data_IF_919427728956
#
_entry.id   IF_919427728956
#
_cell.length_a   1.000
_cell.length_b   1.000
_cell.length_c   1.000
_cell.angle_alpha   90.00
_cell.angle_beta   90.00
_cell.angle_gamma   90.00
#
_symmetry.space_group_name_H-M   'P 1'
#
loop_
_entity.id
_entity.type
_entity.pdbx_description
1 polymer ?
#
# COMPACT_ATOMS: atom_id res chain seq x y z
N UNK A 1 -16.35 44.81 -16.82
CA UNK A 1 -15.54 44.03 -18.00
C UNK A 1 -14.63 43.05 -16.68
N UNK A 2 -14.02 42.31 -18.13
CA UNK A 2 -13.06 41.51 -18.11
C UNK A 2 -11.96 42.68 -17.28
N UNK A 3 -11.38 42.02 -16.09
CA UNK A 3 -10.39 42.76 -15.55
C UNK A 3 -9.09 42.76 -15.97
N UNK A 4 -8.42 42.98 -16.80
CA UNK A 4 -6.80 42.73 -17.35
C UNK A 4 -6.09 41.95 -16.67
N UNK A 5 -6.60 41.65 -15.56
CA UNK A 5 -5.72 40.57 -14.29
C UNK A 5 -6.44 39.29 -14.10
N UNK A 6 -7.67 38.79 -14.67
CA UNK A 6 -8.43 37.94 -14.50
C UNK A 6 -7.75 37.04 -14.71
N UNK A 7 -7.15 36.72 -15.99
CA UNK A 7 -6.96 35.58 -16.88
C UNK A 7 -5.42 35.34 -15.88
N UNK A 8 -4.52 36.01 -15.07
CA UNK A 8 -3.68 36.05 -14.17
C UNK A 8 -4.05 35.16 -13.08
N UNK A 9 -5.37 35.54 -12.34
CA UNK A 9 -6.22 34.50 -11.51
C UNK A 9 -6.75 33.51 -11.76
N UNK A 10 -7.15 33.20 -12.98
CA UNK A 10 -7.51 32.13 -13.53
C UNK A 10 -6.27 30.93 -13.72
N UNK A 11 -5.27 31.43 -14.47
CA UNK A 11 -3.88 30.88 -14.22
C UNK A 11 -3.55 29.93 -12.72
N UNK A 12 -3.44 31.14 -11.96
CA UNK A 12 -3.01 30.55 -10.66
C UNK A 12 -3.89 29.52 -10.24
N UNK A 13 -5.49 29.69 -10.09
CA UNK A 13 -6.23 28.65 -9.50
C UNK A 13 -5.92 27.33 -9.97
N UNK A 14 -5.68 27.12 -11.40
CA UNK A 14 -5.31 25.93 -12.31
C UNK A 14 -3.96 25.33 -11.90
N UNK A 15 -2.69 26.05 -11.75
CA UNK A 15 -1.67 26.00 -10.86
C UNK A 15 -1.84 24.98 -9.56
N UNK A 16 -2.68 26.08 -8.68
CA UNK A 16 -3.05 25.27 -7.34
C UNK A 16 -3.83 24.04 -7.92
N UNK A 17 -4.68 23.87 -8.21
CA UNK A 17 -5.67 22.36 -8.48
C UNK A 17 -4.51 21.60 -9.04
N UNK A 18 -3.75 21.96 -9.85
CA UNK A 18 -2.63 20.90 -10.67
C UNK A 18 -2.07 20.83 -9.32
N UNK A 19 -0.95 21.35 -8.26
CA UNK A 19 -0.80 21.11 -7.55
C UNK A 19 -1.02 20.36 -6.15
N UNK A 20 -2.28 20.65 -6.21
CA UNK A 20 -3.37 19.64 -5.25
C UNK A 20 -3.52 18.25 -6.16
N UNK A 21 -3.89 18.48 -7.31
CA UNK A 21 -3.93 16.74 -8.27
C UNK A 21 -2.62 16.10 -7.46
N UNK A 22 -1.64 16.63 -7.97
CA UNK A 22 0.04 16.42 -8.03
C UNK A 22 0.22 15.33 -6.72
N UNK A 23 -0.34 16.51 -5.39
CA UNK A 23 -0.09 15.61 -3.87
C UNK A 23 -0.90 14.28 -3.89
N UNK A 24 -2.29 14.49 -3.99
CA UNK A 24 -3.05 13.40 -3.89
C UNK A 24 -2.52 12.35 -4.79
N UNK A 25 -2.41 12.49 -6.12
CA UNK A 25 -1.59 11.64 -7.07
C UNK A 25 -0.50 10.61 -6.12
N UNK A 26 0.21 11.76 -5.42
CA UNK A 26 1.86 11.18 -5.15
C UNK A 26 1.36 10.40 -3.73
N UNK A 27 0.57 10.33 -2.83
CA UNK A 27 -0.23 9.83 -1.82
C UNK A 27 -0.74 8.52 -2.00
N UNK A 28 -1.49 8.08 -3.02
CA UNK A 28 -2.02 7.28 -4.11
C UNK A 28 -1.34 6.14 -4.01
N UNK A 29 0.11 6.91 -5.02
CA UNK A 29 1.22 6.15 -5.75
C UNK A 29 1.76 5.60 -3.98
N UNK A 30 2.61 5.94 -3.24
CA UNK A 30 2.71 5.45 -1.83
C UNK A 30 1.69 4.67 -1.16
N UNK A 31 0.42 4.73 -0.80
CA UNK A 31 -0.90 3.78 -0.92
C UNK A 31 -0.45 2.29 -1.80
N UNK A 32 -0.54 2.57 -2.87
CA UNK A 32 -0.84 0.99 -4.13
C UNK A 32 0.85 0.92 -3.69
N UNK A 33 1.44 1.07 -3.46
CA UNK A 33 3.29 0.39 -3.03
C UNK A 33 3.10 -0.17 -1.68
N UNK A 34 2.66 0.59 -0.76
CA UNK A 34 2.51 -0.45 0.23
C UNK A 34 1.29 -1.31 0.23
N UNK A 35 -0.17 -1.26 -0.48
CA UNK A 35 -0.53 -2.85 -0.86
C UNK A 35 0.38 -3.49 -1.57
N UNK A 36 1.01 -3.36 -2.42
CA UNK A 36 1.75 -4.37 -3.46
C UNK A 36 3.10 -5.36 -2.24
N UNK A 37 3.60 -4.34 -1.22
CA UNK A 37 4.06 -5.50 -0.27
C UNK A 37 3.39 -6.25 0.86
N UNK A 38 2.30 -5.89 0.33
CA UNK A 38 0.98 -6.82 1.56
C UNK A 38 0.62 -8.10 0.98
N UNK A 39 0.50 -7.88 -0.18
CA UNK A 39 0.02 -8.95 -1.09
C UNK A 39 1.54 -9.76 -1.93
N UNK A 40 2.81 -9.03 -1.75
CA UNK A 40 4.23 -9.61 -1.78
C UNK A 40 4.39 -10.74 -0.72
N UNK A 41 4.14 -10.50 0.41
CA UNK A 41 4.06 -10.98 1.84
C UNK A 41 3.20 -12.17 1.98
N UNK A 42 1.91 -12.12 0.94
CA UNK A 42 0.55 -13.03 1.33
C UNK A 42 1.49 -14.50 -0.21
N UNK A 43 1.73 -13.81 -0.90
CA UNK A 43 2.86 -14.51 -2.18
C UNK A 43 3.89 -15.25 -1.74
N UNK A 44 4.94 -15.12 -0.56
CA UNK A 44 5.57 -15.68 -0.08
C UNK A 44 5.54 -16.87 0.75
N UNK A 45 3.86 -16.42 1.21
CA UNK A 45 4.15 -17.34 2.81
C UNK A 45 3.21 -18.71 1.60
N UNK A 46 2.56 -18.68 0.96
CA UNK A 46 1.86 -19.38 -0.32
C UNK A 46 3.13 -20.02 -1.17
N UNK A 47 4.01 -19.67 -1.35
CA UNK A 47 5.89 -20.29 -2.26
C UNK A 47 6.21 -21.00 -0.81
N UNK A 48 6.25 -20.37 0.16
CA UNK A 48 6.87 -21.38 1.17
C UNK A 48 6.08 -22.64 1.94
N UNK A 49 4.81 -22.45 1.94
CA UNK A 49 3.77 -23.54 2.59
C UNK A 49 3.85 -24.62 0.89
N UNK A 50 4.00 -24.57 0.19
CA UNK A 50 4.13 -25.40 -1.55
C UNK A 50 6.09 -26.13 -1.52
N UNK A 51 6.46 -25.16 -1.06
CA UNK A 51 8.13 -25.71 -0.94
C UNK A 51 8.14 -26.38 0.38
N UNK A 52 7.21 -26.37 1.37
CA UNK A 52 7.59 -27.50 2.53
C UNK A 52 6.56 -28.93 1.89
N UNK A 53 5.84 -28.94 1.39
CA UNK A 53 4.95 -29.82 0.72
C UNK A 53 5.91 -30.46 -0.14
N UNK A 54 6.28 -29.63 -0.78
CA UNK A 54 7.68 -30.14 -1.95
C UNK A 54 8.74 -31.47 -0.97
N UNK A 55 9.03 -30.32 -0.06
CA UNK A 55 10.30 -31.17 0.66
C UNK A 55 9.96 -32.51 1.18
N UNK A 56 8.90 -32.29 1.82
CA UNK A 56 8.25 -33.45 2.01
C UNK A 56 8.24 -34.69 1.43
N UNK A 57 7.44 -34.46 0.52
CA UNK A 57 7.63 -35.10 -1.04
C UNK A 57 8.67 -36.00 -1.38
N UNK A 58 9.39 -35.38 -1.40
CA UNK A 58 10.81 -35.30 -1.91
C UNK A 58 11.73 -36.32 -0.60
N UNK A 59 11.26 -36.03 0.69
CA UNK A 59 11.90 -36.60 1.74
C UNK A 59 11.75 -38.55 1.55
N UNK A 60 9.86 -38.57 1.41
CA UNK A 60 9.20 -39.88 1.18
C UNK A 60 9.74 -40.64 -0.20
N UNK A 61 9.87 -39.98 -1.23
CA UNK A 61 10.33 -40.85 -2.56
C UNK A 61 11.71 -41.27 -1.96
N UNK A 62 12.40 -40.43 -1.41
CA UNK A 62 13.86 -40.72 -0.66
C UNK A 62 14.03 -42.06 0.28
N UNK A 63 13.08 -42.37 1.02
CA UNK A 63 12.71 -43.03 2.16
C UNK A 63 12.03 -44.44 1.03
N UNK A 64 11.19 -44.21 0.36
CA UNK A 64 10.88 -45.50 -0.37
C UNK A 64 12.22 -46.06 -1.68
N UNK A 65 12.35 -44.97 -2.24
CA UNK A 65 14.12 -45.91 -2.78
C UNK A 65 14.93 -46.22 -2.09
N UNK A 66 15.26 -46.23 -0.55
CA UNK A 66 15.84 -46.73 -0.08
C UNK A 66 15.19 -47.85 1.00
N UNK A 67 13.52 -48.26 1.17
CA UNK A 67 13.20 -49.43 1.16
C UNK A 67 13.54 -50.66 0.23
N UNK A 68 13.02 -49.91 -0.69
CA UNK A 68 13.18 -51.03 -2.01
C UNK A 68 14.13 -51.80 -2.26
N UNK A 69 15.91 -51.20 -1.70
CA UNK A 69 17.11 -51.45 -2.07
C UNK A 69 17.44 -52.03 -0.35
N UNK A 70 17.25 -52.30 0.27
CA UNK A 70 17.67 -53.07 1.51
C UNK A 70 16.87 -54.48 2.03
N UNK A 71 17.09 -55.28 2.94
CA UNK A 71 16.19 -56.47 3.57
C UNK A 71 14.92 -55.44 4.16
N UNK A 72 13.56 -56.28 3.74
CA UNK A 72 12.32 -55.92 4.76
C UNK A 72 12.44 -55.81 6.27
N UNK A 73 13.85 -56.26 6.92
CA UNK A 73 14.20 -56.32 8.51
C UNK A 73 15.28 -55.53 8.43
N UNK A 74 15.48 -54.37 7.53
CA UNK A 74 16.68 -53.85 7.72
C UNK A 74 15.98 -52.38 9.17
N UNK A 75 15.58 -52.05 8.42
CA UNK A 75 14.79 -51.10 9.69
C UNK A 75 13.65 -50.80 9.53
N UNK A 76 13.04 -49.89 10.65
CA UNK A 76 11.27 -49.82 11.11
C UNK A 76 11.30 -48.24 9.97
N UNK A 77 10.50 -48.52 8.93
CA UNK A 77 10.54 -47.41 7.99
C UNK A 77 9.11 -46.51 7.81
N UNK A 78 8.20 -47.13 8.71
CA UNK A 78 7.14 -46.60 9.28
C UNK A 78 7.70 -45.80 10.25
N UNK A 79 8.11 -45.99 11.23
CA UNK A 79 8.57 -45.07 12.24
C UNK A 79 9.35 -43.91 12.04
N UNK A 80 9.78 -44.08 11.05
CA UNK A 80 11.29 -43.13 10.22
C UNK A 80 9.70 -42.24 9.69
N UNK A 81 9.01 -42.52 8.86
CA UNK A 81 8.19 -41.95 8.26
C UNK A 81 7.34 -40.70 9.18
N UNK A 82 6.62 -41.76 10.25
CA UNK A 82 5.72 -40.72 11.07
C UNK A 82 7.06 -39.60 12.19
N UNK A 83 7.96 -40.09 12.38
CA UNK A 83 8.96 -39.27 12.99
C UNK A 83 9.30 -37.70 12.40
N UNK A 84 9.29 -38.20 11.04
CA UNK A 84 9.45 -37.10 9.89
C UNK A 84 8.21 -35.98 9.76
N UNK A 85 7.11 -36.67 9.69
CA UNK A 85 5.97 -36.55 9.04
C UNK A 85 5.43 -35.30 10.38
N UNK A 86 5.57 -35.85 11.79
CA UNK A 86 5.40 -35.14 13.10
C UNK A 86 6.37 -33.96 12.85
N UNK A 87 7.42 -33.85 12.60
CA UNK A 87 8.56 -32.83 12.25
C UNK A 87 8.18 -31.53 11.35
N UNK A 88 7.49 -32.36 10.16
CA UNK A 88 6.88 -31.02 9.06
C UNK A 88 5.68 -30.38 9.59
N UNK A 89 4.62 -31.17 10.63
CA UNK A 89 3.67 -30.97 10.56
C UNK A 89 3.46 -29.62 11.77
N UNK A 90 4.54 -30.19 12.97
CA UNK A 90 5.27 -29.10 13.63
C UNK A 90 5.62 -27.69 13.16
N UNK A 91 6.85 -27.91 11.84
CA UNK A 91 7.24 -26.30 11.32
C UNK A 91 6.40 -25.98 10.64
N UNK A 92 5.24 -26.62 9.78
CA UNK A 92 3.80 -25.79 9.18
C UNK A 92 3.43 -25.27 10.07
N UNK A 93 2.95 -26.08 11.30
CA UNK A 93 2.63 -24.75 12.25
C UNK A 93 3.06 -23.34 12.87
N UNK A 94 4.51 -23.86 12.99
CA UNK A 94 5.31 -22.68 13.78
C UNK A 94 5.59 -21.89 12.47
N UNK A 95 5.85 -22.04 11.06
CA UNK A 95 5.71 -21.62 10.02
C UNK A 95 4.22 -20.58 9.99
N UNK A 96 3.04 -21.04 9.93
CA UNK A 96 2.12 -20.35 10.08
C UNK A 96 1.41 -19.18 10.51
N UNK A 97 1.73 -19.89 12.06
CA UNK A 97 1.66 -18.89 13.25
C UNK A 97 2.56 -17.31 12.78
N UNK A 98 3.78 -17.69 12.18
CA UNK A 98 4.77 -16.61 11.91
C UNK A 98 4.33 -15.86 10.78
N UNK A 99 3.73 -16.38 10.10
CA UNK A 99 3.10 -15.75 8.93
C UNK A 99 1.72 -15.21 8.69
N UNK A 100 1.31 -15.39 10.06
CA UNK A 100 -0.11 -14.77 10.13
C UNK A 100 0.41 -13.63 11.19
N UNK A 101 1.37 -13.76 12.30
CA UNK A 101 1.09 -12.47 13.23
C UNK A 101 2.45 -11.37 11.90
N UNK A 102 3.25 -12.11 11.14
CA UNK A 102 3.58 -10.81 10.20
C UNK A 102 2.51 -10.57 9.41
N UNK A 103 1.69 -11.26 9.02
CA UNK A 103 0.53 -10.39 8.01
C UNK A 103 -0.64 -9.21 8.78
N UNK A 104 -0.77 -10.09 10.19
CA UNK A 104 -1.17 -8.88 10.92
C UNK A 104 -0.81 -7.58 11.51
N UNK A 105 0.59 -7.90 11.29
CA UNK A 105 1.34 -6.25 11.53
C UNK A 105 1.65 -5.70 10.49
N UNK A 106 1.13 -6.39 9.30
CA UNK A 106 1.36 -5.55 8.28
C UNK A 106 0.40 -5.07 7.76
N UNK A 107 -0.62 -5.45 8.29
CA UNK A 107 -2.39 -4.82 8.10
C UNK A 107 -2.56 -3.90 8.51
N UNK A 108 -2.15 -3.82 10.18
CA UNK A 108 -2.42 -2.82 10.93
C UNK A 108 -1.13 -1.81 10.42
N UNK A 109 -0.48 -2.02 10.30
CA UNK A 109 0.11 -0.85 10.22
C UNK A 109 -0.50 -0.11 8.42
N UNK A 110 -0.84 -0.83 7.84
CA UNK A 110 -1.52 -0.17 6.25
C UNK A 110 -2.58 0.67 7.41
N UNK A 111 -3.42 -0.11 7.73
CA UNK A 111 -4.51 0.58 8.02
C UNK A 111 -4.21 2.11 8.57
N UNK A 112 -3.30 1.95 9.58
CA UNK A 112 -2.88 3.52 10.50
C UNK A 112 -2.28 4.30 9.30
N UNK A 113 -1.58 3.70 8.29
CA UNK A 113 -0.78 4.71 7.33
C UNK A 113 -2.10 5.18 6.59
N UNK A 114 -2.84 3.82 6.33
CA UNK A 114 -4.13 4.93 5.64
C UNK A 114 -4.95 5.86 6.20
N UNK A 115 -5.06 5.95 6.92
CA UNK A 115 -5.90 6.64 8.54
C UNK A 115 -5.27 8.30 8.44
N UNK A 116 -3.66 8.10 8.63
CA UNK A 116 -2.69 9.33 8.55
C UNK A 116 -2.82 10.06 7.32
N UNK A 117 -2.33 8.94 6.47
CA UNK A 117 -2.64 9.75 5.09
C UNK A 117 -4.17 10.69 4.79
N UNK A 118 -5.36 9.70 4.50
CA UNK A 118 -6.68 10.43 4.24
C UNK A 118 -6.64 12.04 5.08
N UNK A 119 -6.06 12.01 6.69
CA UNK A 119 -6.76 12.74 7.15
C UNK A 119 -5.21 13.98 7.19
N UNK A 120 -4.39 13.77 6.50
CA UNK A 120 -3.21 14.59 5.59
C UNK A 120 -4.05 15.14 4.73
N UNK A 121 -4.42 14.29 4.16
CA UNK A 121 -4.74 15.01 2.72
C UNK A 121 -6.21 15.36 2.66
N UNK A 122 -7.29 15.15 3.88
CA UNK A 122 -7.90 16.49 4.40
C UNK A 122 -7.59 17.82 4.54
N UNK A 123 -6.66 17.63 5.55
CA UNK A 123 -5.93 19.11 6.28
C UNK A 123 -5.60 19.76 4.75
N UNK A 124 -4.72 18.97 4.12
CA UNK A 124 -3.90 19.65 3.13
C UNK A 124 -4.95 20.89 1.89
N UNK A 125 -6.17 19.75 1.58
CA UNK A 125 -7.28 20.28 0.88
C UNK A 125 -8.00 21.28 1.66
N UNK A 126 -8.33 21.15 2.75
CA UNK A 126 -9.04 22.48 3.69
C UNK A 126 -7.99 23.41 3.40
N UNK A 127 -6.70 23.56 3.38
CA UNK A 127 -5.85 24.63 3.33
C UNK A 127 -6.01 25.24 1.89
N UNK A 128 -5.78 23.92 0.93
CA UNK A 128 -6.19 24.79 0.22
C UNK A 128 -7.47 25.48 -0.79
N UNK A 129 -8.33 24.88 -0.28
CA UNK A 129 -9.78 25.94 -0.17
C UNK A 129 -9.56 26.64 0.70
N UNK A 130 -9.12 27.19 1.68
CA UNK A 130 -8.92 28.69 2.54
C UNK A 130 -8.18 29.16 2.04
N UNK A 131 -6.69 28.97 0.84
CA UNK A 131 -6.36 29.74 0.37
C UNK A 131 -7.30 30.65 -1.46
N UNK A 132 -7.91 29.39 -1.50
CA UNK A 132 -8.59 29.54 -2.75
C UNK A 132 -9.68 31.37 -2.50
N UNK A 133 -10.23 30.61 -1.27
CA UNK A 133 -11.14 31.79 -1.05
C UNK A 133 -10.70 33.06 -0.42
N UNK A 134 -9.56 32.63 -0.26
CA UNK A 134 -8.77 34.20 0.41
C UNK A 134 -8.40 35.13 -0.60
N UNK A 135 -8.00 34.07 -1.71
CA UNK A 135 -7.44 34.66 -3.03
C UNK A 135 -9.08 35.18 -3.78
N UNK A 136 -9.83 35.03 -3.89
CA UNK A 136 -11.30 35.17 -4.41
C UNK A 136 -11.56 36.41 -4.11
N UNK A 137 -11.74 36.72 -2.68
CA UNK A 137 -11.90 37.80 -1.77
C UNK A 137 -10.88 39.29 -2.23
N UNK A 138 -9.84 38.31 -2.62
CA UNK A 138 -8.76 39.68 -3.37
C UNK A 138 -8.90 40.33 -4.99
N UNK A 139 -9.22 39.26 -5.22
CA UNK A 139 -10.07 39.31 -7.07
C UNK A 139 -11.55 40.52 -6.91
N UNK A 140 -12.33 40.33 -5.89
CA UNK A 140 -13.59 40.78 -5.86
C UNK A 140 -13.15 42.06 -5.23
N UNK A 141 -12.14 42.26 -4.09
CA UNK A 141 -11.76 43.77 -3.97
C UNK A 141 -11.32 44.88 -5.08
N UNK A 142 -10.57 44.22 -5.76
CA UNK A 142 -9.79 44.53 -6.77
C UNK A 142 -10.72 44.99 -7.98
N UNK A 143 -11.67 44.18 -8.29
CA UNK A 143 -13.13 44.36 -9.58
C UNK A 143 -13.59 45.74 -8.62
N UNK A 144 -13.84 45.61 -7.69
CA UNK A 144 -14.73 46.86 -7.15
C UNK A 144 -13.75 47.91 -7.16
N UNK A 145 -12.67 47.62 -6.89
CA UNK A 145 -11.53 48.85 -7.01
C UNK A 145 -11.51 49.67 -8.24
N UNK A 146 -10.98 48.65 -8.99
CA UNK A 146 -11.17 49.28 -10.24
C UNK A 146 -12.56 49.65 -11.00
N UNK A 147 -13.99 49.12 -10.56
CA UNK A 147 -14.92 49.61 -10.77
C UNK A 147 -15.02 51.10 -10.26
N UNK A 148 -14.47 51.65 -9.67
CA UNK A 148 -14.49 52.61 -8.37
C UNK A 148 -13.57 53.50 -9.56
N UNK A 149 -12.46 53.39 -10.19
CA UNK A 149 -11.70 54.41 -10.66
C UNK A 149 -12.19 55.45 -11.59
N UNK A 150 -12.63 56.66 -11.20
CA UNK A 150 -13.22 57.52 -12.34
C UNK A 150 -12.81 57.60 -13.64
N UNK A 151 -12.88 57.88 -15.23
CA UNK A 151 -12.49 57.97 -16.06
C UNK A 151 -12.55 59.62 -16.06
N UNK A 152 -11.18 59.80 -15.63
CA UNK A 152 -10.92 61.10 -15.91
C UNK A 152 -9.63 61.41 -16.99
N UNK A 153 -10.47 61.89 -17.83
CA UNK A 153 -9.31 62.43 -19.27
C UNK A 153 -9.83 61.92 -20.65
N UNK A 154 -10.95 62.56 -20.92
CA UNK A 154 -11.00 62.71 -22.62
C UNK A 154 -12.50 63.96 -22.23
#
# INVERSE_FOLDING_TARGET
MTNAFTPLFELQRTMIDQNRQALHEGVNAQQSAVEAITEGVEGQRTLAERNVELSRSATHAYIDAVEDVVPEDAAEFEEIRAALDEGFDAFEESQAEAWEALGDAVEESNVAYEELTDSYLEAVDSSFDAFLESHEQVEENFDAAAENIPVEGQ
#
